data_IF_641054525194
#
_entry.id   IF_641054525194
#
_cell.length_a   1.000
_cell.length_b   1.000
_cell.length_c   1.000
_cell.angle_alpha   90.00
_cell.angle_beta   90.00
_cell.angle_gamma   90.00
#
_symmetry.space_group_name_H-M   'P 1'
#
loop_
_entity.id
_entity.type
_entity.pdbx_description
1 polymer ?
#
# COMPACT_ATOMS: atom_id res chain seq x y z
N UNK A 1 1.95 15.76 6.65
CA UNK A 1 3.40 15.01 5.42
C UNK A 1 2.89 15.42 4.19
N UNK A 2 3.83 15.68 3.49
CA UNK A 2 3.26 15.60 1.75
C UNK A 2 4.02 14.60 0.91
N UNK A 3 4.20 14.01 -0.27
CA UNK A 3 4.86 13.41 -0.93
C UNK A 3 6.34 13.73 -1.56
N UNK A 4 6.61 15.16 -1.20
CA UNK A 4 8.25 15.63 -1.41
C UNK A 4 8.88 15.29 -0.38
N UNK A 5 8.06 16.20 0.95
CA UNK A 5 8.50 15.75 2.27
C UNK A 5 9.22 14.56 2.64
N UNK A 6 8.48 13.41 2.23
CA UNK A 6 8.13 12.06 2.79
C UNK A 6 9.83 11.18 1.61
N UNK A 7 9.66 12.13 0.30
CA UNK A 7 11.01 11.23 -0.44
C UNK A 7 12.19 12.23 -0.24
N UNK A 8 12.26 12.98 -0.08
CA UNK A 8 13.27 13.68 0.58
C UNK A 8 13.76 12.59 1.93
N UNK A 9 13.08 12.85 2.95
CA UNK A 9 13.43 11.93 4.19
C UNK A 9 13.84 10.73 3.94
N UNK A 10 13.17 10.10 3.07
CA UNK A 10 13.45 8.69 2.64
C UNK A 10 15.15 8.33 2.38
N UNK A 11 15.55 9.48 1.18
CA UNK A 11 16.44 9.59 0.29
C UNK A 11 17.80 10.09 1.46
N UNK A 12 17.00 10.48 2.53
CA UNK A 12 18.18 10.91 3.39
C UNK A 12 18.83 9.88 4.40
N UNK A 13 17.79 8.64 4.25
CA UNK A 13 18.30 7.64 5.04
C UNK A 13 16.70 7.40 5.88
N UNK A 14 16.26 8.24 6.38
CA UNK A 14 15.13 7.65 7.25
C UNK A 14 14.17 6.88 6.14
N UNK A 15 13.51 5.55 7.63
CA UNK A 15 12.84 4.46 7.22
C UNK A 15 11.10 4.74 8.20
N UNK A 16 11.33 5.20 9.04
CA UNK A 16 9.84 5.18 10.19
C UNK A 16 8.90 6.33 9.45
N UNK A 17 7.90 5.87 9.22
CA UNK A 17 7.06 7.27 8.75
C UNK A 17 5.82 6.63 9.51
N UNK A 18 5.61 6.12 10.95
CA UNK A 18 4.69 5.43 11.12
C UNK A 18 3.69 6.05 11.49
N UNK A 19 2.58 6.39 11.32
CA UNK A 19 1.26 7.03 11.55
C UNK A 19 1.27 8.08 10.13
N UNK A 20 2.21 8.81 9.32
CA UNK A 20 2.03 9.88 9.15
C UNK A 20 0.65 10.18 8.09
N UNK A 21 0.26 10.76 7.72
CA UNK A 21 -0.55 11.63 6.58
C UNK A 21 -0.42 11.79 5.47
N UNK A 22 -0.15 10.96 4.91
CA UNK A 22 0.09 11.05 3.24
C UNK A 22 -1.52 11.23 2.56
N UNK A 23 -2.25 11.33 3.21
CA UNK A 23 -3.81 11.58 1.82
C UNK A 23 -3.69 11.95 1.06
N UNK A 24 -4.02 11.30 -0.09
CA UNK A 24 -3.55 11.81 -1.45
C UNK A 24 -2.55 12.20 -1.94
N UNK A 25 -1.49 11.67 -1.84
CA UNK A 25 0.15 12.14 -1.77
C UNK A 25 0.38 11.40 -3.43
N UNK A 26 1.11 12.33 -4.19
CA UNK A 26 1.47 11.65 -5.20
C UNK A 26 2.53 11.02 -5.22
N UNK A 27 2.72 9.67 -5.19
CA UNK A 27 3.86 9.20 -5.26
C UNK A 27 4.06 8.24 -6.37
N UNK A 28 3.22 8.31 -7.61
CA UNK A 28 3.90 7.63 -8.65
C UNK A 28 5.11 7.36 -8.73
N UNK A 29 5.33 6.19 -9.20
CA UNK A 29 7.00 5.48 -9.60
C UNK A 29 8.46 5.41 -7.76
N UNK A 30 6.98 5.97 -6.74
CA UNK A 30 8.06 6.36 -5.62
C UNK A 30 8.88 5.49 -5.47
N UNK A 31 10.00 5.67 -5.13
CA UNK A 31 10.98 4.72 -4.64
C UNK A 31 10.91 4.17 -3.06
N UNK A 32 10.46 3.51 -2.29
CA UNK A 32 9.92 2.99 -0.88
C UNK A 32 9.83 1.58 -0.17
N UNK A 33 11.11 1.43 -1.09
CA UNK A 33 11.62 0.10 -0.77
C UNK A 33 11.75 0.14 0.63
N UNK A 34 11.40 -1.25 1.42
CA UNK A 34 11.66 -1.28 3.02
C UNK A 34 10.90 -0.27 3.72
N UNK A 35 10.16 0.82 3.11
CA UNK A 35 9.89 2.07 4.40
C UNK A 35 8.88 1.43 4.87
N UNK A 36 8.67 1.46 6.55
CA UNK A 36 8.04 1.34 7.44
C UNK A 36 6.57 2.33 7.49
N UNK A 37 5.54 3.05 7.03
CA UNK A 37 4.34 3.06 6.97
C UNK A 37 3.18 2.66 7.49
N UNK A 38 3.44 1.88 8.92
CA UNK A 38 2.94 1.02 9.95
C UNK A 38 1.55 2.28 10.32
N UNK A 39 0.29 2.11 9.92
CA UNK A 39 -0.41 2.31 10.28
C UNK A 39 -1.16 4.28 9.40
N UNK A 40 -0.14 4.21 8.34
CA UNK A 40 -0.55 5.67 8.04
C UNK A 40 -1.67 5.76 7.05
N UNK A 41 -1.80 6.71 7.24
CA UNK A 41 -2.85 7.11 6.12
C UNK A 41 -3.03 7.58 4.93
N UNK A 42 -2.91 6.95 3.92
CA UNK A 42 -2.42 6.72 2.52
C UNK A 42 -3.92 6.61 1.48
N UNK A 43 -5.10 7.38 2.32
CA UNK A 43 -6.76 7.77 1.41
C UNK A 43 -6.02 7.98 0.65
N UNK A 44 -6.96 7.49 -0.86
CA UNK A 44 -6.52 8.45 -2.12
C UNK A 44 -5.23 8.76 -2.41
N UNK A 45 -4.26 8.15 -1.85
CA UNK A 45 -2.69 8.41 -2.82
C UNK A 45 -2.40 7.56 -4.10
N UNK A 46 -1.58 8.44 -4.76
CA UNK A 46 -1.58 7.43 -5.84
C UNK A 46 -0.07 7.10 -5.95
N UNK A 47 -0.32 5.47 -5.71
CA UNK A 47 1.25 4.60 -5.25
C UNK A 47 1.31 4.01 -6.89
N UNK A 48 0.69 3.87 -7.91
CA UNK A 48 1.46 3.51 -9.36
C UNK A 48 2.32 3.48 -9.77
N UNK A 49 2.68 1.94 -9.70
CA UNK A 49 4.42 1.66 -9.93
C UNK A 49 5.04 1.74 -8.64
N UNK A 50 4.97 2.38 -7.80
CA UNK A 50 5.90 2.61 -6.43
C UNK A 50 6.27 1.29 -6.24
N UNK A 51 7.67 1.52 -5.82
CA UNK A 51 8.63 0.26 -5.30
C UNK A 51 8.18 0.21 -3.97
N UNK A 52 7.57 -0.68 -3.49
CA UNK A 52 7.20 -0.94 -2.04
C UNK A 52 7.58 -2.15 -1.50
N UNK A 53 8.75 -2.73 -2.31
CA UNK A 53 8.81 -4.11 -1.72
C UNK A 53 9.44 -4.04 -0.38
N UNK A 54 8.90 -5.26 0.62
CA UNK A 54 9.71 -5.07 2.14
C UNK A 54 9.10 -4.21 2.61
N UNK A 55 7.54 -3.10 2.25
CA UNK A 55 7.33 -2.35 2.92
C UNK A 55 6.41 -2.44 4.01
N UNK A 56 6.12 -1.84 5.22
CA UNK A 56 5.14 -2.48 6.10
C UNK A 56 3.48 -1.52 6.08
N UNK A 57 3.18 -1.89 5.85
CA UNK A 57 2.16 -1.15 5.71
C UNK A 57 0.86 -1.82 6.50
N UNK A 58 1.43 -2.67 7.37
CA UNK A 58 0.37 -2.93 8.51
C UNK A 58 -0.53 -1.33 9.15
N UNK A 59 -2.15 -2.45 8.95
CA UNK A 59 -3.21 -1.37 9.48
C UNK A 59 -3.57 -0.05 8.50
N UNK A 60 -2.10 0.48 7.53
CA UNK A 60 -2.62 1.39 6.59
C UNK A 60 -3.75 1.71 6.03
N UNK A 61 -4.22 2.69 6.24
CA UNK A 61 -5.64 3.50 5.44
C UNK A 61 -5.33 3.69 3.74
N UNK A 62 -5.21 2.53 3.19
CA UNK A 62 -4.96 2.49 1.49
C UNK A 62 -6.81 2.69 0.69
N UNK A 63 -7.96 3.43 1.41
CA UNK A 63 -8.83 3.18 0.77
C UNK A 63 -8.84 4.40 -0.30
N UNK A 64 -9.29 4.21 -1.86
CA UNK A 64 -9.57 4.73 -2.85
C UNK A 64 -7.82 4.91 -3.25
N UNK A 65 -6.84 4.16 -2.88
CA UNK A 65 -5.52 4.24 -3.23
C UNK A 65 -5.21 3.71 -4.44
N UNK A 66 -4.65 4.09 -5.47
CA UNK A 66 -4.31 3.62 -6.52
C UNK A 66 -2.61 3.03 -6.05
N UNK A 67 -2.63 1.65 -6.37
CA UNK A 67 -1.17 0.84 -6.28
C UNK A 67 -1.58 -0.08 -7.36
N UNK A 68 -1.94 0.49 -9.09
CA UNK A 68 -2.07 -0.45 -9.85
C UNK A 68 -0.29 -0.01 -10.50
N UNK A 69 0.45 -1.62 -10.50
CA UNK A 69 1.52 -1.72 -11.10
C UNK A 69 2.75 -1.86 -10.21
N UNK A 70 1.76 -1.55 -8.99
CA UNK A 70 3.06 -1.47 -7.52
C UNK A 70 3.48 -2.62 -7.49
N UNK A 71 5.07 -2.85 -6.98
CA UNK A 71 5.69 -3.95 -6.25
C UNK A 71 5.17 -3.95 -4.82
N UNK A 72 4.84 -4.48 -4.67
CA UNK A 72 4.46 -5.20 -2.87
C UNK A 72 5.04 -6.27 -2.37
N UNK A 73 5.89 -6.75 -3.76
CA UNK A 73 6.15 -8.14 -3.10
C UNK A 73 7.08 -8.24 -1.75
N UNK A 74 6.52 -9.25 -1.16
CA UNK A 74 7.39 -9.33 0.58
C UNK A 74 6.68 -8.07 1.48
N UNK A 75 5.73 -7.34 1.14
CA UNK A 75 4.97 -6.41 1.84
C UNK A 75 4.00 -6.83 3.18
N UNK A 76 4.15 -5.75 4.18
CA UNK A 76 3.19 -6.43 5.23
C UNK A 76 1.95 -5.43 5.00
N UNK A 77 0.57 -6.16 4.20
CA UNK A 77 -0.31 -5.68 4.70
C UNK A 77 -1.47 -5.88 5.30
N UNK A 78 -0.94 -6.80 6.27
CA UNK A 78 -1.80 -7.25 7.40
C UNK A 78 -2.78 -5.97 8.18
N UNK A 79 -3.95 -6.41 8.20
CA UNK A 79 -5.22 -5.37 8.86
C UNK A 79 -5.50 -3.93 7.74
N UNK A 80 -4.58 -3.94 7.17
CA UNK A 80 -4.73 -2.91 6.34
C UNK A 80 -6.41 -2.38 5.49
N UNK A 81 -6.75 -1.43 5.55
CA UNK A 81 -7.82 -0.54 4.93
C UNK A 81 -7.76 -0.79 2.99
N UNK A 82 -8.19 -1.96 2.39
CA UNK A 82 -8.09 -1.68 1.03
C UNK A 82 -9.21 -1.20 0.25
N UNK A 83 -10.42 -0.71 1.07
CA UNK A 83 -11.68 -0.94 0.25
C UNK A 83 -11.61 0.25 -0.74
N UNK A 84 -11.99 -0.09 -2.35
CA UNK A 84 -12.09 0.71 -3.15
C UNK A 84 -10.96 1.21 -3.78
N UNK A 85 -9.41 0.36 -3.46
CA UNK A 85 -7.84 0.08 -3.63
C UNK A 85 -8.18 -0.54 -5.33
N UNK A 86 -6.94 0.14 -6.03
CA UNK A 86 -6.98 -0.17 -7.25
C UNK A 86 -5.73 -1.16 -7.21
N UNK A 87 -5.60 -2.48 -7.35
CA UNK A 87 -4.17 -3.40 -7.07
C UNK A 87 -4.51 -4.07 -8.61
N UNK A 88 -4.62 -3.59 -9.77
CA UNK A 88 -4.49 -3.96 -10.97
C UNK A 88 -3.27 -4.23 -11.28
N UNK A 89 -2.57 -5.54 -11.33
CA UNK A 89 -1.36 -5.59 -12.01
C UNK A 89 -0.25 -5.14 -11.09
N UNK A 90 -0.30 -5.51 -9.70
CA UNK A 90 0.11 -4.87 -8.41
C UNK A 90 1.05 -6.23 -8.38
N UNK A 91 2.19 -6.18 -8.14
CA UNK A 91 3.04 -7.62 -7.37
C UNK A 91 2.74 -8.16 -5.89
N UNK A 92 2.52 -9.08 -5.79
CA UNK A 92 1.82 -9.46 -4.85
C UNK A 92 2.81 -10.63 -4.33
N UNK A 93 3.25 -11.32 -4.61
CA UNK A 93 4.21 -12.47 -4.47
C UNK A 93 5.00 -12.00 -3.13
N UNK A 94 4.70 -12.80 -1.72
CA UNK A 94 4.84 -12.84 -0.57
C UNK A 94 4.43 -12.20 0.45
N UNK A 95 3.66 -10.99 -0.55
CA UNK A 95 2.92 -9.85 0.50
C UNK A 95 1.83 -10.71 1.56
N UNK A 96 2.03 -10.18 2.34
CA UNK A 96 1.09 -10.59 3.61
C UNK A 96 -0.41 -9.80 3.86
N UNK A 97 -1.41 -10.24 3.14
CA UNK A 97 -2.78 -9.43 3.25
C UNK A 97 -3.50 -10.14 4.05
N UNK A 98 -3.24 -10.89 5.28
CA UNK A 98 -4.28 -11.37 6.24
C UNK A 98 -4.22 -10.54 7.64
N UNK A 99 -6.08 -10.48 6.95
CA UNK A 99 -7.29 -9.65 8.07
C UNK A 99 -7.18 -8.34 7.07
N UNK A 100 -6.51 -8.31 6.27
CA UNK A 100 -6.84 -7.09 5.16
C UNK A 100 -8.15 -6.86 5.13
N UNK A 101 -8.66 -5.49 4.60
CA UNK A 101 -10.12 -5.86 4.23
C UNK A 101 -10.11 -4.84 2.58
N UNK A 102 -11.40 -5.63 2.12
CA UNK A 102 -11.44 -4.53 0.83
C UNK A 102 -13.15 -4.62 0.57
N UNK A 103 -13.56 -4.17 -0.77
CA UNK A 103 -15.44 -4.21 -0.87
C UNK A 103 -15.29 -4.43 -2.32
N UNK A 104 -16.39 -4.90 -2.58
CA UNK A 104 -16.89 -4.61 -4.05
C UNK A 104 -16.36 -3.61 -4.96
N UNK A 105 -15.79 -2.57 -4.63
CA UNK A 105 -15.02 -2.03 -5.23
C UNK A 105 -13.41 -1.66 -5.61
N UNK A 106 -12.94 -2.83 -4.33
CA UNK A 106 -11.52 -2.77 -4.26
C UNK A 106 -10.86 -3.67 -6.01
N UNK A 107 -10.25 -3.48 -6.67
CA UNK A 107 -9.97 -3.83 -7.90
C UNK A 107 -8.42 -5.00 -8.32
N UNK A 108 -8.65 -6.22 -8.20
CA UNK A 108 -7.47 -7.24 -8.09
C UNK A 108 -6.76 -7.43 -9.18
N UNK A 109 -5.92 -7.72 -9.31
CA UNK A 109 -5.63 -8.47 -10.54
C UNK A 109 -6.72 -9.93 -11.04
N UNK A 110 -6.38 -10.10 -12.28
CA UNK A 110 -7.37 -11.53 -12.71
C UNK A 110 -6.89 -12.13 -12.24
N UNK A 111 -7.50 -13.16 -11.67
CA UNK A 111 -7.04 -14.65 -10.89
C UNK A 111 -6.27 -14.24 -9.71
N UNK A 112 -6.67 -13.58 -9.67
CA UNK A 112 -6.35 -12.38 -7.68
C UNK A 112 -7.64 -13.57 -6.98
N UNK A 113 -7.13 -14.38 -5.99
CA UNK A 113 -8.36 -14.62 -4.69
C UNK A 113 -8.23 -14.14 -3.11
N UNK A 114 -8.82 -12.91 -3.09
CA UNK A 114 -8.71 -12.61 -2.17
C UNK A 114 -8.96 -13.50 -0.54
N UNK A 115 -9.95 -14.98 -0.83
CA UNK A 115 -10.45 -15.53 0.40
C UNK A 115 -8.84 -16.26 0.37
N UNK A 116 -8.34 -16.40 -0.40
CA UNK A 116 -7.03 -17.77 -0.53
C UNK A 116 -6.00 -17.01 0.52
N UNK A 117 -6.22 -15.67 0.71
CA UNK A 117 -5.26 -14.84 1.42
C UNK A 117 -5.62 -14.09 2.47
N UNK A 118 -7.06 -14.60 3.24
CA UNK A 118 -7.19 -14.86 4.81
C UNK A 118 -7.56 -13.03 4.87
N UNK A 119 -8.18 -12.64 3.66
CA UNK A 119 -8.67 -11.11 3.74
C UNK A 119 -10.20 -10.84 4.17
N UNK A 120 -10.73 -10.39 4.54
CA UNK A 120 -11.92 -9.51 4.89
C UNK A 120 -13.19 -8.86 4.06
N UNK A 121 -14.14 -9.49 3.56
CA UNK A 121 -14.53 -8.93 2.77
C UNK A 121 -15.49 -7.81 3.66
N UNK A 122 -15.67 -6.67 2.82
CA UNK A 122 -16.67 -5.68 4.00
C UNK A 122 -17.46 -5.00 3.38
#
# INVERSE_FOLDING_TARGET
>A
MNAEELLKRYAAGERDFTKVDLAKAKLINAHLVGVNLWGANLEGANLAKAKLWGANLTGANLINANLTRANLCGAKLTEANLRKARLNYAKLYGANLSGACYDNSTHFSRGFDPDSQQMRKV
#
